data_IF_754025585876
#
_entry.id   IF_754025585876
#
_cell.length_a   1.000
_cell.length_b   1.000
_cell.length_c   1.000
_cell.angle_alpha   90.00
_cell.angle_beta   90.00
_cell.angle_gamma   90.00
#
_symmetry.space_group_name_H-M   'P 1'
#
loop_
_entity.id
_entity.type
_entity.pdbx_description
1 polymer ?
#
# COMPACT_ATOMS: atom_id res chain seq x y z
N UNK A 1 -19.37 -22.59 26.57
CA UNK A 1 -18.87 -21.81 27.51
C UNK A 1 -18.24 -20.87 26.69
N UNK A 2 -18.90 -19.49 26.79
CA UNK A 2 -18.49 -18.71 25.56
C UNK A 2 -17.23 -18.12 25.88
N UNK A 3 -16.26 -17.96 24.52
CA UNK A 3 -15.16 -17.58 24.36
C UNK A 3 -15.54 -16.11 24.00
N UNK A 4 -15.74 -14.72 24.77
CA UNK A 4 -15.82 -13.81 24.59
C UNK A 4 -14.17 -13.40 24.18
N UNK A 5 -14.14 -13.10 23.30
CA UNK A 5 -12.27 -12.72 22.70
C UNK A 5 -12.57 -11.30 22.10
N UNK A 6 -12.21 -10.38 22.14
CA UNK A 6 -12.26 -8.55 22.00
C UNK A 6 -12.36 -8.83 20.39
N UNK A 7 -13.97 -8.78 20.02
CA UNK A 7 -14.88 -8.43 19.19
C UNK A 7 -14.67 -6.70 19.00
N UNK A 8 -14.15 -6.12 18.12
CA UNK A 8 -13.85 -4.62 18.28
C UNK A 8 -15.19 -3.82 18.68
N UNK A 9 -15.65 -3.39 19.96
CA UNK A 9 -16.93 -2.42 20.02
C UNK A 9 -16.41 -1.10 18.80
N UNK A 10 -15.59 -0.64 18.34
CA UNK A 10 -15.06 0.44 17.87
C UNK A 10 -15.42 0.59 16.44
N UNK A 11 -15.32 -0.72 15.80
CA UNK A 11 -15.87 -0.96 14.36
C UNK A 11 -17.02 -1.40 14.10
N UNK A 12 -17.24 -1.24 12.94
CA UNK A 12 -18.69 -1.76 12.40
C UNK A 12 -18.06 -3.06 12.23
N UNK A 13 -19.58 -4.03 12.20
CA UNK A 13 -19.40 -5.39 11.98
C UNK A 13 -20.40 -6.32 11.09
N UNK A 14 -19.86 -7.10 10.51
CA UNK A 14 -20.99 -7.02 9.30
C UNK A 14 -22.10 -8.16 10.06
N UNK A 15 -22.71 -8.20 9.88
CA UNK A 15 -24.52 -9.38 10.46
C UNK A 15 -24.69 -9.84 9.29
N UNK A 16 -24.04 -11.33 9.58
CA UNK A 16 -24.64 -12.04 7.88
C UNK A 16 -26.35 -12.49 8.06
N UNK A 17 -26.78 -12.73 9.59
CA UNK A 17 -28.42 -12.73 9.99
C UNK A 17 -29.08 -11.32 9.19
N UNK A 18 -28.84 -10.32 8.62
CA UNK A 18 -29.24 -9.24 8.40
C UNK A 18 -29.30 -8.99 6.53
N UNK A 19 -28.40 -9.94 6.30
CA UNK A 19 -28.36 -9.78 4.55
C UNK A 19 -29.16 -10.77 4.24
N UNK A 20 -29.76 -10.40 3.36
CA UNK A 20 -31.23 -11.48 1.83
C UNK A 20 -30.48 -12.20 1.52
N UNK A 21 -28.99 -11.68 1.09
CA UNK A 21 -28.15 -12.42 -0.01
C UNK A 21 -26.94 -13.00 0.43
N UNK A 22 -26.53 -13.26 1.76
CA UNK A 22 -25.48 -13.71 2.57
C UNK A 22 -25.50 -14.91 1.83
N UNK A 23 -24.79 -16.00 1.88
CA UNK A 23 -24.64 -17.09 1.79
C UNK A 23 -23.24 -17.78 2.54
N UNK A 24 -23.79 -18.49 3.75
CA UNK A 24 -22.52 -18.90 4.37
C UNK A 24 -21.74 -20.51 3.57
N UNK A 25 -20.35 -20.09 3.32
CA UNK A 25 -19.16 -20.89 2.89
C UNK A 25 -18.76 -21.70 4.02
N UNK A 26 -17.98 -21.23 5.26
CA UNK A 26 -17.70 -21.77 6.68
C UNK A 26 -16.88 -22.21 6.63
N UNK A 27 -15.84 -22.22 5.34
CA UNK A 27 -14.35 -22.61 5.46
C UNK A 27 -13.28 -21.68 6.51
N UNK A 28 -12.72 -21.64 7.43
CA UNK A 28 -12.00 -21.16 7.94
C UNK A 28 -10.83 -20.69 7.08
N UNK A 29 -10.48 -19.56 7.66
CA UNK A 29 -8.85 -18.32 6.94
C UNK A 29 -8.30 -17.63 7.74
N UNK A 30 -7.31 -18.03 7.78
CA UNK A 30 -6.03 -17.45 8.70
C UNK A 30 -5.31 -16.35 8.21
N UNK A 31 -4.65 -15.20 7.89
CA UNK A 31 -3.85 -14.08 7.05
C UNK A 31 -2.84 -13.41 8.49
N UNK A 32 -1.52 -13.61 7.75
CA UNK A 32 -0.58 -12.73 8.52
C UNK A 32 -0.18 -11.31 7.55
N UNK A 33 -0.36 -10.42 8.10
CA UNK A 33 0.30 -8.92 7.74
C UNK A 33 1.90 -8.91 8.57
N UNK A 34 2.72 -7.49 7.96
CA UNK A 34 3.91 -7.36 8.31
C UNK A 34 3.42 -7.13 9.89
N UNK A 35 2.39 -6.70 10.59
CA UNK A 35 2.71 -5.93 11.34
C UNK A 35 1.10 -5.85 12.59
N UNK A 36 0.32 -7.35 11.83
CA UNK A 36 -0.78 -7.79 12.47
C UNK A 36 -1.42 -9.03 11.75
N UNK A 37 -2.31 -10.07 12.47
CA UNK A 37 -3.06 -10.88 12.07
C UNK A 37 -4.09 -11.32 12.38
N UNK A 38 -5.17 -11.76 11.38
CA UNK A 38 -6.30 -12.46 11.93
C UNK A 38 -7.13 -13.63 11.22
N UNK A 39 -7.86 -14.30 11.59
CA UNK A 39 -8.18 -15.24 11.51
C UNK A 39 -9.90 -15.33 11.77
N UNK A 40 -10.86 -16.05 10.86
CA UNK A 40 -11.93 -16.19 10.87
C UNK A 40 -12.22 -17.20 9.86
N UNK A 41 -14.08 -16.84 9.65
CA UNK A 41 -14.24 -18.40 8.27
C UNK A 41 -14.72 -17.27 6.69
N UNK A 42 -14.86 -17.90 5.96
CA UNK A 42 -15.09 -17.47 4.63
C UNK A 42 -16.39 -17.43 4.78
N UNK A 43 -17.08 -16.15 4.37
CA UNK A 43 -18.79 -15.75 4.27
C UNK A 43 -18.85 -15.44 2.65
N UNK A 44 -19.76 -15.25 1.74
CA UNK A 44 -20.14 -14.80 0.67
C UNK A 44 -21.67 -13.88 0.38
N UNK A 45 -21.27 -12.77 -0.41
CA UNK A 45 -22.55 -12.01 -0.39
C UNK A 45 -22.04 -10.88 -1.40
N UNK A 46 -22.87 -10.18 -1.36
CA UNK A 46 -22.98 -8.88 -2.84
C UNK A 46 -22.06 -7.85 -1.94
N UNK A 47 -20.96 -7.48 -2.83
CA UNK A 47 -20.17 -6.54 -2.08
C UNK A 47 -19.86 -4.98 -3.69
N UNK A 48 -20.56 -4.01 -2.53
CA UNK A 48 -20.53 -2.49 -3.23
C UNK A 48 -19.39 -2.07 -3.29
N UNK A 49 -18.52 -1.44 -3.96
CA UNK A 49 -17.54 -0.42 -4.04
C UNK A 49 -18.22 0.67 -5.01
N UNK A 50 -18.71 1.99 -4.42
CA UNK A 50 -19.28 2.98 -5.32
C UNK A 50 -20.08 2.51 -6.55
N UNK A 51 -21.25 2.09 -6.42
CA UNK A 51 -21.91 1.80 -6.97
C UNK A 51 -21.80 0.53 -8.40
N UNK A 52 -20.81 -0.24 -8.22
CA UNK A 52 -19.77 -1.28 -8.66
C UNK A 52 -20.32 -2.04 -7.33
N UNK A 53 -21.45 -2.96 -7.75
CA UNK A 53 -21.59 -4.43 -7.21
C UNK A 53 -21.45 -5.83 -7.86
N UNK A 54 -20.25 -6.25 -6.89
CA UNK A 54 -20.21 -7.67 -7.38
C UNK A 54 -21.22 -8.80 -6.82
N UNK A 55 -21.25 -9.65 -7.55
CA UNK A 55 -22.38 -10.33 -7.06
C UNK A 55 -21.51 -11.30 -6.60
N UNK A 56 -21.87 -12.22 -5.29
CA UNK A 56 -21.46 -13.77 -4.93
C UNK A 56 -19.76 -13.44 -4.78
N UNK A 57 -19.44 -12.36 -4.27
CA UNK A 57 -17.94 -12.03 -3.61
C UNK A 57 -17.78 -12.73 -2.37
N UNK A 58 -16.82 -13.24 -2.02
CA UNK A 58 -16.44 -14.63 -1.02
C UNK A 58 -15.54 -13.50 -0.15
N UNK A 59 -15.72 -13.28 0.58
CA UNK A 59 -14.74 -12.33 1.87
C UNK A 59 -14.62 -13.22 3.51
N UNK A 60 -13.87 -12.61 3.61
CA UNK A 60 -13.18 -13.42 5.53
C UNK A 60 -13.86 -12.63 6.38
N UNK A 61 -14.78 -12.88 7.35
CA UNK A 61 -15.77 -12.14 8.40
C UNK A 61 -14.81 -12.60 9.81
N UNK A 62 -13.82 -11.71 10.12
CA UNK A 62 -13.01 -12.05 11.33
C UNK A 62 -13.47 -12.41 12.23
N UNK A 63 -12.77 -13.01 13.45
CA UNK A 63 -13.16 -13.60 14.42
C UNK A 63 -12.58 -13.25 15.32
N UNK A 64 -10.92 -13.43 15.27
CA UNK A 64 -10.17 -13.17 16.52
C UNK A 64 -9.07 -11.99 15.51
N UNK A 65 -8.87 -11.13 15.90
CA UNK A 65 -7.75 -10.28 15.56
C UNK A 65 -6.81 -10.04 16.60
N UNK A 66 -5.81 -10.79 16.72
CA UNK A 66 -4.94 -10.72 17.69
C UNK A 66 -4.27 -9.42 17.92
N UNK A 67 -4.03 -8.34 18.88
CA UNK A 67 -3.07 -7.36 18.59
C UNK A 67 -3.51 -5.82 19.17
N UNK A 68 -3.02 -4.78 18.85
CA UNK A 68 -3.24 -3.32 19.25
C UNK A 68 -3.47 -2.58 17.98
N UNK A 69 -3.03 -3.34 16.39
CA UNK A 69 -2.98 -2.93 15.34
C UNK A 69 -4.33 -2.98 14.98
N UNK A 70 -5.10 -3.72 14.96
CA UNK A 70 -6.56 -3.63 14.71
C UNK A 70 -7.76 -2.78 15.42
N UNK A 71 -6.81 -2.44 17.15
CA UNK A 71 -8.18 -2.11 17.66
C UNK A 71 -8.18 -0.26 17.54
N UNK A 72 -7.32 -0.15 16.91
CA UNK A 72 -6.70 1.89 17.14
C UNK A 72 -7.02 1.86 15.68
N UNK A 73 -7.10 1.14 14.79
CA UNK A 73 -7.55 1.20 13.25
C UNK A 73 -8.71 2.20 13.42
N UNK A 74 -8.50 3.28 12.47
CA UNK A 74 -9.63 4.11 12.06
C UNK A 74 -10.52 3.50 11.13
N UNK A 75 -9.86 2.20 10.02
CA UNK A 75 -10.76 1.57 9.43
C UNK A 75 -11.39 0.11 9.48
N UNK A 76 -12.27 -0.46 9.18
CA UNK A 76 -12.77 -1.57 9.68
C UNK A 76 -12.62 -2.81 8.97
N UNK A 77 -12.08 -2.84 7.92
CA UNK A 77 -11.57 -3.93 7.42
C UNK A 77 -10.78 -3.77 6.13
N UNK A 78 -9.96 -4.47 5.30
CA UNK A 78 -9.18 -4.41 4.09
C UNK A 78 -9.72 -5.13 2.81
N UNK A 79 -9.72 -4.29 1.46
CA UNK A 79 -9.74 -4.52 0.30
C UNK A 79 -8.62 -4.97 -0.61
N UNK A 80 -8.00 -6.44 -0.61
CA UNK A 80 -7.02 -6.70 -1.14
C UNK A 80 -6.68 -6.45 -2.57
N UNK A 81 -6.32 -5.80 -3.30
CA UNK A 81 -6.28 -4.97 -5.02
C UNK A 81 -4.67 -6.20 -5.39
N UNK A 82 -4.21 -6.84 -5.00
CA UNK A 82 -2.96 -7.71 -5.41
C UNK A 82 -3.53 -8.76 -6.26
N UNK A 83 -2.82 -9.92 -6.54
CA UNK A 83 -3.23 -10.66 -7.66
C UNK A 83 -3.91 -12.08 -7.09
N UNK A 84 -4.67 -13.15 -7.72
CA UNK A 84 -5.44 -13.83 -6.89
C UNK A 84 -4.20 -15.28 -6.02
N UNK A 85 -3.46 -14.81 -6.67
CA UNK A 85 -1.86 -15.65 -6.15
C UNK A 85 -1.65 -15.59 -4.86
N UNK A 86 -1.87 -14.42 -4.18
CA UNK A 86 -1.49 -14.09 -3.02
C UNK A 86 -2.88 -14.40 -1.96
N UNK A 87 -4.20 -14.08 -2.67
CA UNK A 87 -5.30 -14.64 -1.45
C UNK A 87 -5.05 -16.05 -1.12
N UNK A 88 -5.08 -16.07 0.26
CA UNK A 88 -5.37 -17.18 0.93
C UNK A 88 -6.57 -18.06 1.19
N UNK A 89 -6.60 -18.71 1.25
CA UNK A 89 -7.77 -20.07 0.82
C UNK A 89 -8.14 -20.04 -0.72
N UNK A 90 -7.85 -19.40 -1.46
CA UNK A 90 -7.87 -19.18 -3.03
C UNK A 90 -8.80 -18.99 -3.57
N UNK A 91 -9.18 -17.64 -2.31
CA UNK A 91 -10.52 -16.71 -2.32
C UNK A 91 -10.50 -15.95 -3.44
N UNK A 92 -11.50 -15.52 -4.41
CA UNK A 92 -11.41 -14.58 -5.40
C UNK A 92 -10.95 -13.63 -5.53
N UNK A 93 -10.42 -12.27 -5.84
CA UNK A 93 -10.29 -11.12 -5.32
C UNK A 93 -11.59 -10.30 -5.59
N UNK A 94 -11.89 -8.92 -5.15
CA UNK A 94 -13.03 -8.05 -5.57
C UNK A 94 -12.63 -7.69 -6.91
N UNK A 95 -11.61 -6.88 -7.46
CA UNK A 95 -11.04 -6.53 -8.35
C UNK A 95 -11.15 -7.80 -9.59
N UNK A 96 -10.75 -9.36 -9.47
CA UNK A 96 -11.10 -10.29 -10.31
C UNK A 96 -12.03 -10.34 -10.64
N UNK A 97 -13.17 -10.51 -9.57
CA UNK A 97 -14.46 -10.68 -10.20
C UNK A 97 -15.24 -9.40 -10.87
N UNK A 98 -15.28 -8.48 -10.25
CA UNK A 98 -15.28 -7.24 -10.98
C UNK A 98 -14.89 -7.26 -12.76
N UNK A 99 -13.39 -7.85 -13.03
CA UNK A 99 -13.48 -8.16 -14.63
C UNK A 99 -13.98 -9.47 -14.68
N UNK A 100 -14.09 -10.24 -13.84
CA UNK A 100 -14.98 -11.51 -14.77
C UNK A 100 -16.78 -10.96 -14.78
N UNK A 101 -17.27 -10.13 -14.51
CA UNK A 101 -18.34 -10.27 -13.94
C UNK A 101 -18.64 -8.63 -15.42
N UNK A 102 -17.44 -8.41 -15.81
CA UNK A 102 -17.31 -7.48 -16.85
C UNK A 102 -18.21 -6.16 -16.33
N UNK A 103 -18.03 -5.65 -14.89
CA UNK A 103 -18.44 -4.43 -14.41
C UNK A 103 -17.10 -3.17 -13.97
N UNK A 104 -16.44 -3.69 -14.93
CA UNK A 104 -15.41 -2.25 -15.54
C UNK A 104 -14.51 -2.58 -17.13
N UNK A 105 -14.85 -1.37 -17.62
CA UNK A 105 -14.64 -1.21 -19.39
C UNK A 105 -13.18 -1.78 -19.30
N UNK A 106 -12.54 -0.73 -18.35
CA UNK A 106 -10.96 -1.25 -18.46
C UNK A 106 -10.36 -1.97 -17.62
N UNK A 107 -9.65 -3.45 -17.83
CA UNK A 107 -9.18 -4.38 -16.39
C UNK A 107 -7.86 -3.57 -16.07
N UNK A 108 -8.24 -2.50 -15.31
CA UNK A 108 -7.13 -1.61 -14.20
C UNK A 108 -8.17 -0.78 -13.54
N UNK A 109 -6.99 -0.54 -12.30
CA UNK A 109 -7.62 0.61 -11.43
C UNK A 109 -6.40 1.50 -11.30
N UNK A 110 -6.54 2.88 -10.73
CA UNK A 110 -5.76 3.58 -10.67
C UNK A 110 -6.21 4.81 -9.42
N UNK A 111 -4.52 5.33 -8.40
CA UNK A 111 -4.80 5.50 -6.97
C UNK A 111 -4.47 6.81 -7.58
N UNK A 112 -4.81 7.74 -6.96
CA UNK A 112 -4.15 8.93 -6.43
C UNK A 112 -4.27 9.75 -5.01
N UNK A 113 -3.30 9.90 -4.49
CA UNK A 113 -3.09 9.96 -3.04
C UNK A 113 -2.84 11.61 -2.68
N UNK A 114 -3.54 12.41 -2.55
CA UNK A 114 -3.20 13.63 -1.60
C UNK A 114 -2.38 13.17 -0.35
N UNK A 115 -1.11 14.12 -0.44
CA UNK A 115 -0.42 14.22 0.84
C UNK A 115 -0.57 15.77 1.80
N UNK A 116 -1.55 16.53 0.90
CA UNK A 116 -1.76 17.60 1.47
C UNK A 116 -3.06 17.97 2.51
N UNK A 117 -3.35 17.64 3.70
CA UNK A 117 -4.21 17.59 4.45
C UNK A 117 -5.35 18.97 4.34
N UNK A 118 -4.76 19.98 3.80
CA UNK A 118 -5.90 21.04 3.62
C UNK A 118 -6.61 20.93 2.27
N UNK A 119 -6.32 19.66 1.56
CA UNK A 119 -6.56 19.59 0.43
C UNK A 119 -7.99 19.45 0.05
N UNK A 120 -8.60 20.16 -1.12
CA UNK A 120 -9.99 19.94 -1.01
C UNK A 120 -10.41 18.74 -2.18
N UNK A 121 -9.74 18.36 -3.14
CA UNK A 121 -9.84 17.17 -4.13
C UNK A 121 -9.29 16.46 -3.04
N UNK A 122 -9.68 15.37 -2.49
CA UNK A 122 -9.50 13.95 -1.56
C UNK A 122 -8.24 13.10 -2.24
N UNK A 123 -7.92 11.80 -1.41
CA UNK A 123 -7.25 10.68 -2.49
C UNK A 123 -8.09 10.24 -2.82
N UNK A 124 -7.95 9.62 -3.85
CA UNK A 124 -9.30 8.75 -4.94
C UNK A 124 -8.75 7.09 -5.60
N UNK A 125 -9.45 6.12 -5.78
CA UNK A 125 -9.40 4.60 -5.98
C UNK A 125 -10.53 5.09 -7.48
N UNK A 126 -10.00 5.06 -8.69
CA UNK A 126 -10.66 4.22 -10.09
C UNK A 126 -10.94 2.98 -10.38
N UNK A 127 -12.15 2.47 -10.40
CA UNK A 127 -11.56 1.22 -11.30
C UNK A 127 -12.48 1.12 -12.87
N UNK A 128 -11.64 0.55 -13.39
CA UNK A 128 -11.72 0.82 -14.86
C UNK A 128 -10.94 1.79 -15.80
N UNK A 129 -10.22 2.60 -15.37
CA UNK A 129 -9.76 3.39 -15.89
C UNK A 129 -8.80 4.41 -14.93
N UNK A 130 -8.31 5.83 -15.70
CA UNK A 130 -7.46 6.37 -14.87
C UNK A 130 -7.95 8.09 -15.34
N UNK A 131 -7.55 9.05 -14.36
CA UNK A 131 -8.13 10.47 -14.16
C UNK A 131 -6.34 10.96 -14.88
N UNK A 132 -6.50 12.03 -16.02
CA UNK A 132 -5.28 12.36 -16.45
C UNK A 132 -5.21 13.69 -15.60
N UNK A 133 -6.43 14.22 -14.95
CA UNK A 133 -6.27 15.62 -14.30
C UNK A 133 -5.50 15.52 -13.13
N UNK A 134 -4.97 14.20 -12.41
CA UNK A 134 -4.38 13.86 -11.08
C UNK A 134 -2.94 13.47 -11.59
N UNK A 135 -2.27 13.58 -12.95
CA UNK A 135 -1.35 13.33 -13.41
C UNK A 135 -0.42 14.39 -14.19
N UNK A 136 0.78 14.88 -14.42
CA UNK A 136 1.66 15.29 -15.37
C UNK A 136 1.90 14.52 -16.13
N UNK A 137 2.13 15.01 -17.54
CA UNK A 137 3.08 14.24 -18.80
C UNK A 137 2.55 12.62 -18.99
N UNK A 138 3.48 11.68 -19.18
CA UNK A 138 2.44 10.73 -19.30
C UNK A 138 2.92 10.10 -18.32
N UNK A 139 2.16 8.67 -18.93
CA UNK A 139 2.29 7.01 -17.91
C UNK A 139 3.92 6.45 -18.57
N UNK A 140 4.54 6.30 -17.51
CA UNK A 140 5.77 5.96 -17.73
C UNK A 140 4.98 4.36 -17.41
N UNK A 141 4.74 3.28 -18.24
CA UNK A 141 4.53 1.49 -17.86
C UNK A 141 5.82 0.79 -17.80
N UNK A 142 5.53 0.02 -16.70
CA UNK A 142 6.86 -0.65 -16.06
C UNK A 142 5.75 -2.39 -16.14
N UNK A 143 6.58 -3.28 -16.16
CA UNK A 143 6.50 -4.53 -16.40
C UNK A 143 6.13 -5.59 -14.52
N UNK A 144 4.77 -5.73 -14.73
CA UNK A 144 5.24 -6.39 -13.14
C UNK A 144 5.93 -7.78 -13.42
N UNK A 145 7.10 -8.21 -12.71
CA UNK A 145 7.63 -8.81 -12.87
C UNK A 145 7.81 -10.17 -12.29
N UNK A 146 6.51 -10.15 -11.18
CA UNK A 146 6.18 -11.66 -10.39
C UNK A 146 4.31 -11.23 -10.16
N UNK A 147 3.45 -11.91 -10.37
CA UNK A 147 2.19 -12.15 -10.51
C UNK A 147 2.13 -12.47 -9.44
N UNK A 148 2.25 -11.70 -8.36
CA UNK A 148 1.34 -11.70 -6.71
C UNK A 148 1.19 -10.47 -6.07
N UNK A 149 2.38 -9.48 -5.71
CA UNK A 149 2.37 -8.00 -5.49
C UNK A 149 1.83 -7.53 -6.52
N UNK A 150 2.20 -6.27 -6.84
CA UNK A 150 2.67 -5.56 -8.01
C UNK A 150 3.68 -4.97 -7.60
N UNK A 151 4.37 -6.19 -8.44
CA UNK A 151 5.78 -6.35 -8.06
C UNK A 151 6.63 -5.99 -9.21
N UNK A 152 7.95 -4.91 -9.43
CA UNK A 152 8.68 -4.08 -10.22
C UNK A 152 10.06 -4.56 -10.21
N UNK A 153 10.72 -4.06 -11.13
CA UNK A 153 11.95 -3.82 -11.12
C UNK A 153 12.57 -2.63 -10.78
N UNK A 154 13.22 -2.99 -9.69
CA UNK A 154 14.33 -1.08 -9.79
C UNK A 154 15.53 -1.56 -10.24
N UNK A 155 16.17 -0.41 -10.92
CA UNK A 155 17.14 -0.66 -11.59
C UNK A 155 18.53 -0.07 -10.48
N UNK A 156 18.06 1.13 -9.97
CA UNK A 156 19.01 1.38 -8.72
C UNK A 156 18.21 2.48 -7.57
N UNK A 157 18.91 2.57 -6.57
CA UNK A 157 18.29 3.48 -5.90
C UNK A 157 19.61 4.87 -5.51
N UNK A 158 19.51 6.30 -5.82
CA UNK A 158 20.63 6.88 -5.51
C UNK A 158 20.13 7.62 -4.03
N UNK A 159 21.44 8.52 -3.59
CA UNK A 159 21.10 8.94 -2.46
C UNK A 159 22.14 10.48 -3.15
N UNK A 160 21.31 11.75 -3.33
CA UNK A 160 22.49 12.99 -3.71
C UNK A 160 23.04 12.77 -5.08
N UNK A 161 22.14 11.65 -5.84
CA UNK A 161 22.94 11.47 -7.44
C UNK A 161 23.49 10.59 -7.62
N UNK A 162 24.51 10.12 -6.34
CA UNK A 162 24.96 8.91 -5.84
C UNK A 162 24.68 7.29 -6.06
N UNK A 163 24.96 6.34 -6.98
CA UNK A 163 24.02 5.03 -6.68
C UNK A 163 24.65 4.45 -4.89
N UNK A 164 23.87 4.26 -4.40
CA UNK A 164 24.00 3.73 -3.27
C UNK A 164 23.29 2.66 -2.77
N UNK A 165 22.21 1.90 -3.52
CA UNK A 165 21.48 0.76 -3.41
C UNK A 165 21.31 0.54 -4.97
N UNK A 166 21.17 -1.23 -4.53
CA UNK A 166 20.65 -2.17 -6.12
C UNK A 166 21.29 -1.47 -7.73
N UNK A 167 22.34 -1.55 -6.78
CA UNK A 167 23.68 -1.33 -7.93
C UNK A 167 23.26 -2.11 -9.51
N UNK A 168 22.86 -3.71 -9.17
CA UNK A 168 23.34 -4.66 -10.07
C UNK A 168 21.08 -4.41 -10.22
N UNK A 169 20.61 -3.85 -9.57
CA UNK A 169 18.86 -4.08 -9.57
C UNK A 169 18.28 -4.64 -8.30
N UNK A 170 17.39 -4.38 -8.27
CA UNK A 170 16.74 -5.30 -6.95
C UNK A 170 14.92 -5.31 -7.59
N UNK A 171 14.25 -6.05 -6.49
CA UNK A 171 12.95 -6.29 -6.63
C UNK A 171 11.87 -5.07 -5.62
N UNK A 172 10.95 -4.59 -6.04
CA UNK A 172 10.22 -3.89 -5.32
C UNK A 172 8.45 -3.75 -5.81
N UNK A 173 7.94 -3.29 -4.55
CA UNK A 173 6.23 -3.97 -4.99
C UNK A 173 5.62 -2.55 -4.18
N UNK A 174 5.01 -1.97 -4.67
CA UNK A 174 3.83 -0.60 -5.24
C UNK A 174 2.69 -0.71 -4.58
N UNK A 175 2.43 -0.50 -3.54
CA UNK A 175 1.94 -1.15 -1.94
C UNK A 175 1.14 0.38 -1.49
N UNK A 176 -0.05 0.20 -1.67
CA UNK A 176 -0.95 1.09 -0.95
C UNK A 176 -1.49 1.08 0.96
N UNK A 177 -0.99 -0.28 0.83
CA UNK A 177 -1.79 -0.80 2.10
C UNK A 177 0.16 -0.62 3.38
N UNK A 178 1.05 0.54 2.63
CA UNK A 178 2.05 0.54 3.36
C UNK A 178 2.43 2.31 3.48
N UNK A 179 2.34 2.57 4.40
CA UNK A 179 2.52 3.87 4.83
C UNK A 179 3.96 4.37 4.27
N UNK A 180 4.77 4.15 4.32
CA UNK A 180 6.21 4.03 4.70
C UNK A 180 7.01 3.62 3.20
N UNK A 181 8.16 4.19 2.58
CA UNK A 181 9.42 3.14 1.58
C UNK A 181 9.52 2.22 2.64
N UNK A 182 9.44 1.10 2.71
CA UNK A 182 10.38 -0.03 3.07
C UNK A 182 11.80 -0.86 1.96
N UNK A 183 12.66 -1.16 2.83
CA UNK A 183 13.85 -2.13 2.11
C UNK A 183 14.66 -2.73 3.17
N UNK A 184 15.37 -3.86 3.31
CA UNK A 184 15.94 -4.36 3.48
C UNK A 184 16.32 -3.60 5.16
N UNK A 185 16.79 -4.01 6.56
CA UNK A 185 16.89 -3.25 7.53
C UNK A 185 18.15 -2.45 7.51
N UNK A 186 19.14 -3.16 7.16
CA UNK A 186 20.61 -2.75 6.90
C UNK A 186 20.64 -2.23 5.87
N UNK A 187 20.12 -1.80 5.12
CA UNK A 187 19.88 -1.05 3.55
C UNK A 187 19.44 0.52 4.10
N UNK A 188 18.44 -0.19 4.88
CA UNK A 188 17.75 1.70 5.51
C UNK A 188 18.41 1.95 6.35
N UNK A 189 18.98 1.28 7.77
CA UNK A 189 20.01 1.81 8.29
C UNK A 189 21.09 2.99 7.97
N UNK A 190 21.68 2.37 6.59
CA UNK A 190 22.62 2.88 5.58
C UNK A 190 21.48 4.50 5.42
N UNK A 191 20.31 4.28 4.72
CA UNK A 191 20.20 5.23 4.08
C UNK A 191 19.21 6.11 5.56
N UNK A 192 19.17 5.83 6.57
CA UNK A 192 19.10 7.10 7.62
C UNK A 192 20.21 7.73 8.11
N UNK A 193 21.32 7.13 7.97
CA UNK A 193 22.51 7.93 8.47
C UNK A 193 22.98 8.74 7.35
N UNK A 194 22.54 8.72 5.74
CA UNK A 194 23.21 9.30 4.72
C UNK A 194 22.31 10.89 4.25
N UNK A 195 20.85 10.44 5.00
CA UNK A 195 20.06 11.79 5.17
C UNK A 195 19.91 12.26 6.17
N UNK A 196 20.86 11.74 7.25
CA UNK A 196 21.21 12.19 8.72
C UNK A 196 19.80 12.45 9.35
N UNK A 197 19.11 11.07 9.50
CA UNK A 197 18.39 10.90 10.94
C UNK A 197 18.99 10.06 12.01
N UNK A 198 18.40 10.30 13.15
CA UNK A 198 18.73 10.03 14.25
C UNK A 198 18.07 8.85 14.84
N UNK A 199 17.99 7.56 15.16
CA UNK A 199 17.29 6.46 15.83
C UNK A 199 17.07 7.16 16.62
N UNK A 200 14.85 6.42 16.79
CA UNK A 200 14.30 7.69 18.06
C UNK A 200 13.26 5.96 18.35
N UNK A 201 12.46 6.05 19.38
CA UNK A 201 12.01 4.87 20.03
C UNK A 201 11.28 4.09 18.52
N UNK A 202 11.57 2.78 17.97
CA UNK A 202 10.63 2.55 16.84
C UNK A 202 11.10 3.04 15.44
N UNK A 203 11.48 4.77 15.76
CA UNK A 203 11.46 5.19 14.75
C UNK A 203 12.59 6.21 14.42
N UNK A 204 12.90 6.99 13.43
CA UNK A 204 13.80 7.89 13.03
C UNK A 204 13.84 9.27 12.82
N UNK A 205 14.24 10.10 13.51
CA UNK A 205 14.12 11.75 13.66
C UNK A 205 14.68 12.22 12.58
N UNK A 206 14.62 13.60 12.13
CA UNK A 206 15.44 14.51 11.56
C UNK A 206 15.29 16.02 11.81
N UNK A 207 16.44 16.93 12.02
CA UNK A 207 16.15 18.58 12.22
C UNK A 207 15.19 19.00 11.03
N UNK A 208 13.80 19.38 11.25
CA UNK A 208 12.74 19.71 10.46
C UNK A 208 13.48 21.33 9.97
N UNK A 209 14.34 22.05 10.81
CA UNK A 209 15.29 23.11 9.67
C UNK A 209 16.47 22.88 8.34
N UNK A 210 16.46 21.43 8.69
CA UNK A 210 17.73 21.02 7.93
C UNK A 210 17.30 20.13 6.33
N UNK A 211 16.04 20.36 5.83
CA UNK A 211 15.14 19.55 5.05
C UNK A 211 15.78 20.68 3.73
N UNK A 212 16.07 21.19 3.86
CA UNK A 212 16.72 21.99 2.43
C UNK A 212 18.28 21.51 1.95
N UNK A 213 18.93 21.00 3.27
CA UNK A 213 20.35 20.61 2.90
C UNK A 213 20.45 19.09 2.79
N UNK A 214 19.11 18.17 2.75
CA UNK A 214 19.44 17.07 2.88
C UNK A 214 19.24 16.17 1.67
N UNK A 215 19.73 15.37 1.30
CA UNK A 215 19.80 14.97 -0.44
C UNK A 215 18.65 14.59 -1.16
N UNK A 216 18.19 14.63 -2.13
CA UNK A 216 17.10 14.15 -3.02
C UNK A 216 17.05 12.22 -3.06
N UNK A 217 16.37 11.28 -2.76
CA UNK A 217 16.35 10.45 -3.00
C UNK A 217 15.73 9.87 -4.39
N UNK A 218 16.47 9.03 -4.83
CA UNK A 218 15.99 8.36 -6.55
C UNK A 218 15.73 7.24 -6.66
N UNK A 219 15.04 6.91 -7.15
CA UNK A 219 14.31 5.26 -7.35
C UNK A 219 14.46 5.83 -9.22
N UNK A 220 15.36 4.52 -9.81
CA UNK A 220 15.59 4.59 -10.91
C UNK A 220 14.34 3.30 -11.65
N UNK A 221 13.69 2.97 -12.39
CA UNK A 221 12.39 1.89 -12.70
C UNK A 221 12.49 2.12 -14.38
N UNK A 222 12.88 1.23 -14.65
CA UNK A 222 12.75 1.10 -16.23
C UNK A 222 13.31 2.44 -17.04
N UNK A 223 14.87 2.55 -16.59
CA UNK A 223 15.65 3.67 -16.88
C UNK A 223 14.85 5.09 -16.52
N UNK A 224 13.89 5.03 -15.86
CA UNK A 224 13.11 6.35 -15.65
C UNK A 224 13.62 7.20 -13.95
N UNK A 225 13.75 8.26 -13.51
CA UNK A 225 14.24 8.45 -12.55
C UNK A 225 12.95 8.82 -11.45
N UNK A 226 12.50 8.26 -10.61
CA UNK A 226 11.77 9.03 -9.63
C UNK A 226 12.20 9.58 -8.68
N UNK A 227 12.77 10.49 -8.38
CA UNK A 227 12.79 11.53 -7.35
C UNK A 227 11.81 12.14 -5.92
N UNK A 228 12.16 11.69 -5.06
CA UNK A 228 11.89 12.64 -4.10
C UNK A 228 12.40 13.51 -3.14
N UNK A 229 12.13 14.71 -3.06
CA UNK A 229 12.70 15.72 -2.68
C UNK A 229 12.42 15.55 -1.00
N UNK A 230 13.63 16.34 -0.25
CA UNK A 230 13.79 15.81 1.32
C UNK A 230 12.13 16.24 2.07
N UNK A 231 11.16 17.04 1.63
CA UNK A 231 9.85 16.88 1.82
C UNK A 231 8.91 16.35 1.53
N UNK A 232 9.11 15.31 0.53
CA UNK A 232 8.23 14.17 0.01
C UNK A 232 8.63 12.60 1.04
N UNK A 233 9.80 12.78 1.31
CA UNK A 233 9.83 11.77 2.13
C UNK A 233 10.36 11.99 3.76
N UNK A 234 9.70 13.17 3.76
CA UNK A 234 9.77 13.37 5.86
C UNK A 234 8.47 13.66 5.94
N UNK A 235 8.14 12.77 7.12
CA UNK A 235 6.80 13.20 7.55
C UNK A 235 6.53 14.41 9.15
N UNK A 236 5.83 15.12 8.82
CA UNK A 236 5.61 16.25 9.57
C UNK A 236 4.73 16.38 10.30
N UNK A 237 4.91 15.92 11.68
CA UNK A 237 3.63 16.20 13.07
C UNK A 237 4.03 17.29 13.75
N UNK A 238 2.99 17.68 14.49
CA UNK A 238 2.76 18.58 16.03
C UNK A 238 2.36 18.33 17.10
N UNK A 239 3.31 17.85 17.89
CA UNK A 239 3.16 17.16 19.08
C UNK A 239 3.07 18.90 20.46
N UNK A 240 2.67 19.29 21.28
CA UNK A 240 2.29 20.31 21.90
C UNK A 240 2.76 21.84 20.90
N UNK A 241 2.48 21.68 19.93
CA UNK A 241 2.15 22.82 19.09
C UNK A 241 4.21 22.90 18.50
N UNK A 242 4.87 22.03 18.89
CA UNK A 242 6.26 21.34 18.33
C UNK A 242 6.25 20.68 17.30
N UNK A 243 7.00 21.30 16.19
CA UNK A 243 7.05 20.73 14.84
C UNK A 243 8.38 18.98 15.40
N UNK A 244 7.54 17.89 14.97
CA UNK A 244 8.62 16.72 14.64
C UNK A 244 8.88 16.24 13.16
N UNK A 245 10.22 16.11 13.02
CA UNK A 245 10.50 15.23 11.31
C UNK A 245 10.38 14.10 11.55
N UNK A 246 10.10 13.47 11.24
CA UNK A 246 10.16 12.16 11.36
C UNK A 246 10.18 11.21 9.48
N UNK A 247 11.20 10.08 9.48
CA UNK A 247 11.69 9.35 7.71
C UNK A 247 10.23 9.14 7.75
N UNK A 248 10.23 8.78 6.26
CA UNK A 248 9.36 8.36 5.86
C UNK A 248 10.04 6.92 5.16
N UNK A 249 11.15 6.63 5.58
CA UNK A 249 11.69 5.22 5.11
C UNK A 249 11.62 4.31 7.00
N UNK A 250 11.43 2.97 6.50
CA UNK A 250 11.38 2.09 7.33
C UNK A 250 12.22 0.62 6.59
N UNK A 251 12.59 0.15 7.97
CA UNK A 251 13.37 -1.29 7.76
C UNK A 251 12.66 -2.23 7.97
N UNK A 252 12.39 -3.40 6.95
CA UNK A 252 11.18 -4.49 7.10
C UNK A 252 11.90 -5.52 6.26
N UNK A 253 12.56 -6.67 6.85
CA UNK A 253 12.46 -7.65 6.21
C UNK A 253 11.90 -9.01 5.77
N UNK A 254 11.25 -8.75 4.65
CA UNK A 254 10.43 -9.77 4.20
C UNK A 254 11.45 -10.92 3.53
N UNK A 255 10.92 -12.23 4.30
CA UNK A 255 11.73 -13.70 4.00
C UNK A 255 11.54 -14.14 2.63
N UNK A 256 12.09 -14.76 2.22
CA UNK A 256 12.92 -15.83 1.02
C UNK A 256 11.55 -16.45 1.26
N UNK A 257 10.55 -17.26 0.35
CA UNK A 257 10.87 -17.09 -0.94
C UNK A 257 10.03 -15.44 -2.07
N UNK A 258 9.47 -14.94 -1.13
CA UNK A 258 8.81 -13.64 -1.11
C UNK A 258 9.64 -12.33 -1.25
N UNK A 259 10.65 -12.03 -0.44
CA UNK A 259 11.70 -11.09 -0.27
C UNK A 259 13.63 -11.55 -0.77
N UNK A 260 14.19 -10.85 -0.05
CA UNK A 260 14.01 -9.19 0.09
C UNK A 260 13.76 -8.55 -1.09
N UNK A 261 12.62 -7.54 -0.61
CA UNK A 261 12.04 -6.43 -1.43
C UNK A 261 11.96 -5.15 -1.01
N UNK A 262 11.82 -4.01 -1.50
CA UNK A 262 11.34 -2.74 -1.10
C UNK A 262 9.97 -2.61 -1.37
N UNK A 263 9.60 -1.54 -0.16
CA UNK A 263 7.66 -1.51 -0.69
C UNK A 263 7.55 0.19 -0.96
N UNK A 264 7.26 0.50 -2.23
CA UNK A 264 6.92 1.99 -2.60
C UNK A 264 5.33 2.13 -2.25
N UNK A 265 5.39 2.64 -1.08
CA UNK A 265 4.40 2.67 -0.14
C UNK A 265 3.84 4.01 -0.48
N UNK A 266 2.78 4.57 0.61
CA UNK A 266 2.48 6.31 0.39
C UNK A 266 3.30 7.28 0.28
N UNK A 267 4.33 7.39 1.11
CA UNK A 267 5.16 8.36 0.59
C UNK A 267 5.71 8.50 -0.94
N UNK A 268 5.83 7.27 -1.76
CA UNK A 268 5.86 7.19 -3.05
C UNK A 268 5.04 7.46 -3.67
N UNK A 269 3.87 6.74 -3.26
CA UNK A 269 2.67 7.33 -4.27
C UNK A 269 1.73 8.23 -4.30
N UNK A 270 2.42 9.48 -2.76
CA UNK A 270 1.95 10.46 -2.51
C UNK A 270 2.46 11.72 -3.52
N UNK A 271 3.71 11.14 -4.06
CA UNK A 271 3.92 11.76 -5.40
C UNK A 271 4.25 11.60 -6.91
N UNK A 272 3.54 10.32 -6.86
CA UNK A 272 3.47 9.69 -8.49
C UNK A 272 2.13 9.13 -7.99
N UNK A 273 1.03 9.48 -9.24
CA UNK A 273 -0.26 8.79 -9.76
C UNK A 273 0.12 7.44 -10.24
N UNK A 274 -0.37 6.25 -9.69
CA UNK A 274 -0.29 5.19 -10.08
C UNK A 274 -1.34 4.14 -10.76
N UNK A 275 -1.60 3.47 -11.22
CA UNK A 275 -2.35 2.59 -12.50
C UNK A 275 -1.86 1.55 -12.62
N UNK A 276 -2.88 0.57 -12.23
CA UNK A 276 -2.48 -1.44 -12.13
C UNK A 276 -3.10 -1.58 -13.35
N UNK A 277 -2.50 -2.31 -14.10
CA UNK A 277 -3.27 -3.17 -15.34
C UNK A 277 -3.27 -4.44 -15.29
N UNK A 278 -3.68 -5.07 -15.50
CA UNK A 278 -4.36 -6.76 -15.10
C UNK A 278 -4.31 -6.70 -16.54
N UNK A 279 -4.95 -6.12 -17.55
CA UNK A 279 -5.03 -6.76 -18.69
C UNK A 279 -3.54 -6.79 -19.40
N UNK A 280 -2.71 -6.19 -19.10
CA UNK A 280 -1.35 -6.25 -19.72
C UNK A 280 -0.42 -6.81 -18.47
N UNK A 281 -0.38 -6.58 -17.10
CA UNK A 281 0.38 -6.98 -16.19
C UNK A 281 1.53 -5.86 -16.20
N UNK A 282 0.85 -4.54 -16.29
CA UNK A 282 2.18 -3.35 -16.17
C UNK A 282 1.63 -2.39 -15.14
N UNK A 283 2.32 -1.63 -14.34
CA UNK A 283 2.01 -0.68 -13.66
C UNK A 283 2.79 0.75 -14.43
N UNK A 284 1.53 1.81 -14.12
CA UNK A 284 1.73 2.87 -15.00
C UNK A 284 2.24 3.84 -13.53
N UNK A 285 3.33 4.81 -14.20
CA UNK A 285 3.49 6.03 -13.00
C UNK A 285 3.32 7.15 -13.86
N UNK A 286 3.57 8.34 -12.92
CA UNK A 286 3.85 9.55 -13.32
C UNK A 286 3.39 10.66 -12.50
N UNK A 287 4.41 11.93 -12.25
CA UNK A 287 4.14 12.53 -11.40
C UNK A 287 3.02 13.39 -11.43
N UNK A 288 2.40 13.06 -9.66
CA UNK A 288 1.14 13.72 -9.33
C UNK A 288 0.91 14.90 -9.55
N UNK A 289 -0.24 15.50 -9.75
CA UNK A 289 -0.62 16.59 -9.73
C UNK A 289 -2.03 16.97 -8.61
N UNK A 290 -2.16 17.88 -7.75
CA UNK A 290 -3.41 18.40 -7.09
C UNK A 290 -4.42 18.48 -7.89
#
# INVERSE_FOLDING_TARGET
MGCYFYISENHNQFRPSQSSTYMENGNSFSIQYGTGSLSGIIGMDQVSVEGITVANQQFGESINEPGSTFVNAEFDGILGLAYPSLAVGGVTPVFDNMMAQNLVDIPMFSVYMTRNPESTTGSELIFGGYDHSHFSGSLNWVPVTKQGYWQIALDNIQVGGTIMFCAEGCQAIVDTGTSLITGPSEKIKQLQNAIGAVPTDGEYAMECNNLNVMPDITFTINGIPYTLPPKAYTLTDFVDGMEFCTSGFQGLDIQPPAGPLWILGDVFLGQFYAVFDRGNNLVGLAPAVP
#
